data_IF_539482084580
#
_entry.id   IF_539482084580
#
_cell.length_a   1.000
_cell.length_b   1.000
_cell.length_c   1.000
_cell.angle_alpha   90.00
_cell.angle_beta   90.00
_cell.angle_gamma   90.00
#
_symmetry.space_group_name_H-M   'P 1'
#
loop_
_entity.id
_entity.type
_entity.pdbx_description
1 polymer ?
#
# COMPACT_ATOMS: atom_id res chain seq x y z
N UNK A 1 14.55 6.59 -39.10
CA UNK A 1 13.94 5.87 -38.20
C UNK A 1 14.41 6.58 -36.66
N UNK A 2 13.60 7.89 -36.34
CA UNK A 2 13.73 8.59 -35.02
C UNK A 2 14.12 7.48 -33.70
N UNK A 3 15.48 7.60 -33.20
CA UNK A 3 15.54 6.41 -32.18
C UNK A 3 14.50 6.45 -30.79
N UNK A 4 13.92 5.72 -30.34
CA UNK A 4 13.09 5.46 -29.45
C UNK A 4 13.69 6.30 -28.64
N UNK A 5 13.94 7.04 -28.27
CA UNK A 5 14.54 7.95 -27.18
C UNK A 5 13.94 8.34 -25.48
N UNK A 6 12.36 8.49 -26.03
CA UNK A 6 11.81 8.00 -25.23
C UNK A 6 10.89 6.77 -24.31
N UNK A 7 11.13 5.67 -24.87
CA UNK A 7 11.10 4.23 -24.50
C UNK A 7 11.59 4.17 -22.91
N UNK A 8 10.52 3.36 -22.36
CA UNK A 8 10.65 3.73 -20.66
C UNK A 8 11.72 2.78 -19.94
N UNK A 9 12.60 3.51 -19.25
CA UNK A 9 12.92 2.18 -18.61
C UNK A 9 12.54 0.98 -18.21
N UNK A 10 12.85 -0.23 -18.03
CA UNK A 10 11.94 -0.99 -17.68
C UNK A 10 12.35 -1.13 -15.90
N UNK A 11 11.81 -1.61 -14.99
CA UNK A 11 11.96 -1.75 -13.49
C UNK A 11 12.62 -2.98 -13.41
N UNK A 12 13.43 -2.88 -12.33
CA UNK A 12 14.29 -4.75 -11.82
C UNK A 12 13.04 -5.63 -11.16
N UNK A 13 12.87 -6.64 -11.67
CA UNK A 13 12.39 -7.42 -11.02
C UNK A 13 12.30 -7.92 -9.45
N UNK A 14 13.88 -7.91 -9.37
CA UNK A 14 14.20 -8.19 -7.99
C UNK A 14 13.99 -6.52 -7.02
N UNK A 15 13.96 -5.65 -7.59
CA UNK A 15 13.31 -4.53 -6.76
C UNK A 15 11.94 -4.36 -6.42
N UNK A 16 10.89 -4.74 -7.85
CA UNK A 16 9.26 -5.06 -7.64
C UNK A 16 9.28 -6.30 -6.62
N UNK A 17 10.18 -7.26 -6.19
CA UNK A 17 9.77 -8.10 -5.33
C UNK A 17 10.04 -7.66 -3.85
N UNK A 18 11.26 -6.93 -4.01
CA UNK A 18 11.48 -6.23 -2.60
C UNK A 18 10.59 -5.17 -2.15
N UNK A 19 9.25 -4.53 -3.00
CA UNK A 19 9.01 -3.50 -3.00
C UNK A 19 7.07 -4.22 -2.29
N UNK A 20 7.39 -5.30 -2.84
CA UNK A 20 5.99 -6.02 -2.04
C UNK A 20 5.97 -6.25 -0.79
N UNK A 21 7.35 -6.73 -0.70
CA UNK A 21 7.75 -7.23 0.76
C UNK A 21 7.70 -5.89 1.92
N UNK A 22 8.11 -4.82 1.43
CA UNK A 22 7.56 -3.71 2.23
C UNK A 22 6.02 -3.07 2.14
N UNK A 23 5.38 -2.91 0.63
CA UNK A 23 4.17 -3.09 0.75
C UNK A 23 3.70 -4.11 1.88
N UNK A 24 3.76 -4.99 2.27
CA UNK A 24 3.42 -6.14 3.36
C UNK A 24 3.07 -5.62 4.63
N UNK A 25 4.94 -5.15 4.71
CA UNK A 25 5.02 -4.61 6.04
C UNK A 25 4.12 -3.30 6.37
N UNK A 26 4.43 -2.77 5.40
CA UNK A 26 3.21 -1.50 5.80
C UNK A 26 1.46 -1.69 6.07
N UNK A 27 1.41 -3.11 5.17
CA UNK A 27 -0.27 -3.32 5.98
C UNK A 27 -0.02 -3.76 6.93
N UNK A 28 1.01 -4.88 7.92
CA UNK A 28 1.11 -5.41 8.82
C UNK A 28 0.91 -3.64 9.82
N UNK A 29 1.70 -2.72 9.81
CA UNK A 29 2.07 -1.84 10.65
C UNK A 29 0.40 -1.13 10.37
N UNK A 30 -0.40 -0.83 9.30
CA UNK A 30 -1.79 -0.26 9.71
C UNK A 30 -2.50 -1.21 10.29
N UNK A 31 -2.12 -2.42 10.61
CA UNK A 31 -3.37 -3.45 11.28
C UNK A 31 -3.00 -2.81 12.57
N UNK A 32 -1.80 -2.76 13.12
CA UNK A 32 -1.38 -2.30 14.21
C UNK A 32 -1.98 -1.19 15.03
N UNK A 33 -2.19 -0.05 13.60
CA UNK A 33 -2.93 0.98 13.93
C UNK A 33 -4.13 1.16 14.36
N UNK A 34 -5.08 -0.18 13.46
CA UNK A 34 -6.61 -0.84 13.64
C UNK A 34 -6.85 -1.21 15.03
N UNK A 35 -6.04 -2.04 15.19
CA UNK A 35 -6.00 -2.62 16.48
C UNK A 35 -6.09 -1.68 17.95
N UNK A 36 -4.99 -0.54 17.93
CA UNK A 36 -4.88 0.88 18.56
C UNK A 36 -6.54 1.56 18.49
N UNK A 37 -6.48 1.40 17.68
CA UNK A 37 -8.25 2.28 17.14
C UNK A 37 -9.44 1.98 17.90
N UNK A 38 -9.28 0.24 17.55
CA UNK A 38 -10.22 -0.61 17.99
C UNK A 38 -10.64 -1.07 19.29
N UNK A 39 -9.24 -0.33 20.23
CA UNK A 39 -9.14 -0.86 21.82
C UNK A 39 -10.05 0.47 22.29
N UNK A 40 -9.78 1.80 21.36
CA UNK A 40 -9.92 3.23 21.97
C UNK A 40 -11.49 3.29 21.63
N UNK A 41 -12.04 2.91 20.41
CA UNK A 41 -13.49 3.02 19.99
C UNK A 41 -14.59 1.91 21.31
N UNK A 42 -13.65 0.95 21.55
CA UNK A 42 -14.43 -0.27 22.88
C UNK A 42 -14.76 0.55 24.47
N UNK A 43 -13.48 1.21 24.32
CA UNK A 43 -13.24 2.33 25.99
C UNK A 43 -14.27 2.95 25.74
N UNK A 44 -14.49 3.86 24.46
CA UNK A 44 -15.74 4.61 24.07
C UNK A 44 -16.94 4.38 24.69
N UNK A 45 -17.14 2.62 24.02
CA UNK A 45 -18.77 2.08 24.02
C UNK A 45 -18.71 1.28 25.36
N UNK A 46 -17.52 1.65 26.01
CA UNK A 46 -18.13 1.06 28.12
C UNK A 46 -18.93 2.16 28.56
N UNK A 47 -18.24 3.56 27.83
CA UNK A 47 -18.97 4.70 28.54
C UNK A 47 -20.00 5.13 27.61
N UNK A 48 -21.66 4.74 27.40
CA UNK A 48 -22.20 5.40 26.14
C UNK A 48 -22.64 6.50 26.78
N UNK A 49 -22.71 7.07 28.06
CA UNK A 49 -22.99 8.17 28.15
C UNK A 49 -22.34 9.66 27.81
N UNK A 50 -21.25 9.27 27.51
CA UNK A 50 -20.12 10.04 26.94
C UNK A 50 -19.99 10.42 25.92
N UNK A 51 -21.01 9.88 24.76
CA UNK A 51 -20.95 9.96 23.05
C UNK A 51 -22.16 10.71 23.16
N UNK A 52 -22.16 11.57 22.14
CA UNK A 52 -23.09 12.03 21.73
C UNK A 52 -22.87 12.46 20.33
N UNK A 53 -24.40 11.87 19.39
CA UNK A 53 -24.04 12.17 18.18
C UNK A 53 -24.31 14.11 17.00
N UNK A 54 -24.12 14.40 16.35
CA UNK A 54 -24.53 15.82 16.09
C UNK A 54 -26.06 15.15 15.24
N UNK A 55 -26.38 16.78 14.43
CA UNK A 55 -27.84 16.31 13.95
C UNK A 55 -27.65 16.05 12.34
N UNK A 56 -26.69 16.31 11.80
CA UNK A 56 -25.58 16.16 10.84
C UNK A 56 -26.44 14.73 9.65
N UNK A 57 -27.59 14.35 9.45
CA UNK A 57 -27.61 12.89 8.66
C UNK A 57 -29.04 12.28 9.47
N UNK A 58 -28.85 10.97 8.75
CA UNK A 58 -30.15 10.02 9.40
C UNK A 58 -29.93 10.64 10.90
N UNK A 59 -30.75 10.13 11.95
CA UNK A 59 -30.77 9.83 12.91
C UNK A 59 -30.28 8.85 13.55
N UNK A 60 -29.55 8.18 14.52
CA UNK A 60 -28.42 7.40 15.16
C UNK A 60 -28.14 7.38 16.25
N UNK A 61 -28.23 6.62 17.29
CA UNK A 61 -27.73 6.44 18.78
C UNK A 61 -26.65 6.56 18.55
N UNK A 62 -25.98 7.36 19.64
CA UNK A 62 -24.43 7.16 19.89
C UNK A 62 -23.82 5.81 19.88
N UNK A 63 -24.56 5.00 20.85
CA UNK A 63 -23.99 3.40 20.71
C UNK A 63 -24.09 2.73 19.27
N UNK A 64 -25.13 2.78 18.75
CA UNK A 64 -25.05 1.94 17.33
C UNK A 64 -24.42 2.66 16.35
N UNK A 65 -23.65 4.24 16.29
CA UNK A 65 -22.33 4.68 16.24
C UNK A 65 -21.50 4.38 16.30
N UNK A 66 -20.95 4.32 17.86
CA UNK A 66 -19.60 3.29 18.35
C UNK A 66 -19.50 1.97 17.15
N UNK A 67 -20.77 1.02 17.65
CA UNK A 67 -20.77 -0.05 17.33
C UNK A 67 -20.85 -0.10 15.47
N UNK A 68 -20.99 0.27 14.87
CA UNK A 68 -21.01 0.81 13.31
C UNK A 68 -19.62 0.89 13.17
N UNK A 69 -18.50 1.77 13.84
CA UNK A 69 -17.75 1.98 13.93
C UNK A 69 -16.58 0.65 13.92
N UNK A 70 -16.83 0.38 15.12
CA UNK A 70 -16.00 -1.19 15.75
C UNK A 70 -16.53 -1.83 14.53
N UNK A 71 -17.30 -2.33 14.27
CA UNK A 71 -17.98 -3.09 12.48
C UNK A 71 -16.99 -2.97 11.58
N UNK A 72 -16.91 -2.08 11.12
CA UNK A 72 -16.06 -0.91 10.10
C UNK A 72 -14.64 -1.74 10.01
N UNK A 73 -14.14 -0.75 11.24
CA UNK A 73 -12.69 -1.59 11.40
C UNK A 73 -12.46 -2.60 11.61
N UNK A 74 -13.33 -3.75 11.91
CA UNK A 74 -12.95 -5.14 12.01
C UNK A 74 -13.16 -6.09 10.75
N UNK A 75 -13.92 -5.13 9.80
CA UNK A 75 -13.88 -5.69 8.28
C UNK A 75 -13.13 -4.83 7.72
N UNK A 76 -12.09 -3.89 7.82
CA UNK A 76 -10.92 -3.52 7.66
C UNK A 76 -9.88 -4.15 7.96
N UNK A 77 -9.72 -4.47 8.72
CA UNK A 77 -8.67 -5.45 9.31
C UNK A 77 -8.37 -6.88 8.55
N UNK A 78 -9.52 -7.19 8.42
CA UNK A 78 -10.04 -8.92 7.82
C UNK A 78 -9.39 -8.41 6.38
N UNK A 79 -10.26 -7.62 5.77
CA UNK A 79 -9.52 -7.59 4.78
C UNK A 79 -7.82 -7.25 4.01
N UNK A 80 -7.61 -6.27 4.92
CA UNK A 80 -5.67 -5.75 5.03
C UNK A 80 -5.25 -7.23 5.13
N UNK A 81 -5.82 -8.63 6.26
CA UNK A 81 -5.03 -9.36 6.86
C UNK A 81 -4.78 -10.16 5.21
N UNK A 82 -6.15 -10.38 4.56
CA UNK A 82 -6.31 -11.33 3.48
C UNK A 82 -5.22 -10.91 2.32
N UNK A 83 -4.98 -9.16 1.91
CA UNK A 83 -4.18 -8.33 1.25
C UNK A 83 -2.65 -8.88 1.85
N UNK A 84 -2.24 -8.77 2.91
CA UNK A 84 -1.36 -9.29 3.35
C UNK A 84 -0.63 -10.83 2.77
N UNK A 85 -1.69 -11.78 2.95
CA UNK A 85 -1.75 -12.99 2.92
C UNK A 85 -1.04 -13.82 0.97
N UNK A 86 -2.18 -12.48 0.31
CA UNK A 86 -2.23 -12.36 -1.13
C UNK A 86 -1.13 -12.13 -1.56
N UNK A 87 -0.34 -10.80 -1.47
CA UNK A 87 0.83 -10.32 -1.62
C UNK A 87 2.41 -11.12 -0.95
N UNK A 88 2.01 -11.90 -0.16
CA UNK A 88 3.19 -12.45 0.24
C UNK A 88 3.28 -13.81 -1.17
N UNK A 89 2.02 -14.57 -0.91
CA UNK A 89 1.40 -15.69 -2.01
C UNK A 89 2.15 -15.55 -3.42
N UNK A 90 1.71 -14.35 -4.12
CA UNK A 90 2.23 -13.88 -5.28
C UNK A 90 3.86 -13.30 -4.96
N UNK A 91 4.30 -12.36 -4.42
CA UNK A 91 5.17 -12.26 -4.49
C UNK A 91 6.92 -13.58 -4.18
N UNK A 92 6.06 -14.76 -3.04
CA UNK A 92 7.10 -15.73 -3.40
C UNK A 92 6.87 -17.14 -4.05
N UNK A 93 5.22 -16.56 -4.68
CA UNK A 93 5.22 -17.91 -6.01
C UNK A 93 5.42 -17.59 -7.44
N UNK A 94 5.13 -15.83 -7.47
CA UNK A 94 5.45 -15.53 -8.77
C UNK A 94 6.89 -14.76 -9.29
N UNK A 95 6.35 -13.27 -8.25
CA UNK A 95 7.82 -12.27 -8.68
C UNK A 95 9.14 -12.46 -8.28
N UNK A 96 9.37 -13.56 -7.30
CA UNK A 96 10.27 -14.24 -7.17
C UNK A 96 11.63 -15.17 -8.36
N UNK A 97 10.24 -15.32 -9.42
CA UNK A 97 11.16 -15.98 -9.97
C UNK A 97 11.15 -15.49 -11.63
N UNK A 98 10.81 -13.89 -11.48
CA UNK A 98 10.91 -12.97 -12.85
C UNK A 98 12.42 -12.36 -12.50
N UNK A 99 12.85 -12.37 -14.22
CA UNK A 99 14.24 -11.72 -13.91
C UNK A 99 13.73 -11.44 -15.44
N UNK A 100 14.67 -10.20 -15.84
CA UNK A 100 15.17 -9.53 -17.15
C UNK A 100 15.46 -10.70 -17.71
N UNK A 101 15.60 -10.78 -18.92
CA UNK A 101 16.57 -11.26 -19.83
C UNK A 101 17.75 -10.30 -20.00
N UNK A 102 18.63 -10.88 -20.68
CA UNK A 102 20.37 -10.22 -20.82
C UNK A 102 20.07 -9.20 -21.90
N UNK A 103 19.57 -9.37 -22.89
CA UNK A 103 19.22 -8.62 -23.73
C UNK A 103 18.58 -7.03 -22.94
N UNK A 104 17.27 -7.68 -21.99
CA UNK A 104 16.87 -6.40 -22.05
C UNK A 104 17.18 -5.74 -20.62
N UNK A 105 18.24 -6.37 -19.73
CA UNK A 105 19.34 -5.57 -18.30
C UNK A 105 20.22 -5.21 -19.48
N UNK A 106 20.67 -5.69 -20.49
CA UNK A 106 21.99 -4.41 -20.93
C UNK A 106 21.51 -3.33 -21.91
N UNK A 107 20.21 -3.45 -22.20
CA UNK A 107 19.40 -2.44 -22.65
C UNK A 107 19.17 -1.19 -21.93
N UNK A 108 18.38 -1.52 -20.38
CA UNK A 108 18.13 -0.70 -19.25
C UNK A 108 19.93 0.08 -18.61
N UNK A 109 20.50 -1.00 -18.99
CA UNK A 109 21.86 0.07 -18.50
C UNK A 109 22.61 1.18 -19.54
N UNK A 110 22.22 0.59 -20.41
CA UNK A 110 22.58 1.37 -21.79
C UNK A 110 21.87 2.69 -21.44
N UNK A 111 20.44 2.63 -21.01
CA UNK A 111 19.66 3.73 -21.35
C UNK A 111 20.07 4.56 -19.77
N UNK A 112 20.15 3.71 -18.71
CA UNK A 112 20.68 4.47 -17.33
C UNK A 112 21.78 5.14 -17.54
N UNK A 113 22.58 4.81 -18.31
CA UNK A 113 23.89 5.42 -18.70
C UNK A 113 23.97 7.31 -19.76
N UNK A 114 22.57 6.77 -20.39
CA UNK A 114 22.37 7.84 -21.26
C UNK A 114 21.72 9.33 -20.84
N UNK A 115 20.98 8.61 -19.83
CA UNK A 115 20.00 9.54 -18.66
C UNK A 115 20.93 10.04 -18.07
N UNK A 116 21.98 9.37 -17.44
CA UNK A 116 23.26 9.69 -16.40
C UNK A 116 24.20 10.98 -16.70
N UNK A 117 24.37 10.81 -18.38
CA UNK A 117 24.95 11.33 -19.24
C UNK A 117 24.84 12.57 -20.09
N UNK A 118 22.80 12.91 -20.15
CA UNK A 118 22.39 13.87 -20.46
C UNK A 118 22.18 15.28 -19.56
N UNK A 119 23.32 16.30 -19.42
CA UNK A 119 23.20 17.12 -18.94
C UNK A 119 21.65 18.31 -18.83
N UNK A 120 20.84 17.93 -19.03
CA UNK A 120 19.60 18.99 -19.34
C UNK A 120 18.58 19.20 -18.10
N UNK A 121 18.97 19.25 -17.21
CA UNK A 121 18.90 19.84 -15.82
C UNK A 121 19.90 20.55 -15.10
N UNK A 122 20.61 21.81 -15.60
CA UNK A 122 21.32 22.60 -14.64
C UNK A 122 20.98 23.92 -15.75
N UNK A 123 20.40 24.88 -14.85
CA UNK A 123 19.69 25.95 -15.93
C UNK A 123 17.69 26.00 -16.03
N UNK A 124 17.54 26.07 -15.10
CA UNK A 124 16.96 27.84 -14.67
C UNK A 124 16.76 27.60 -12.97
#
# INVERSE_FOLDING_TARGET
>A
MPENQNAPILPVPSELYRDMRELGDHIEALRDELASMRARYRELGACPESLAVDALGEPIEPSEANERILGGLKLTDSELQAAAEWLDTTRTRYASRLKLTDAADAERERRLTQARRSPRFRQF
#
